data_IF_104783177075
#
_entry.id   IF_104783177075
#
_cell.length_a   1.000
_cell.length_b   1.000
_cell.length_c   1.000
_cell.angle_alpha   90.00
_cell.angle_beta   90.00
_cell.angle_gamma   90.00
#
_symmetry.space_group_name_H-M   'P 1'
#
loop_
_entity.id
_entity.type
_entity.pdbx_description
1 polymer ?
#
# COMPACT_ATOMS: atom_id res chain seq x y z
N UNK A 1 2.22 -83.15 -8.97
CA UNK A 1 1.94 -82.55 -9.98
C UNK A 1 2.52 -80.95 -9.91
N UNK A 2 3.69 -80.86 -10.95
CA UNK A 2 4.25 -79.81 -11.00
C UNK A 2 3.36 -78.53 -11.59
N UNK A 3 2.95 -77.44 -11.25
CA UNK A 3 2.01 -76.18 -11.67
C UNK A 3 3.58 -74.99 -11.88
N UNK A 4 4.45 -75.16 -12.97
CA UNK A 4 4.89 -73.86 -13.17
C UNK A 4 4.08 -72.49 -13.43
N UNK A 5 4.10 -71.39 -12.64
CA UNK A 5 4.15 -70.04 -12.63
C UNK A 5 5.05 -69.21 -13.59
N UNK A 6 4.48 -69.06 -14.51
CA UNK A 6 5.35 -67.89 -15.81
C UNK A 6 5.18 -67.07 -15.00
N UNK A 7 6.23 -66.36 -15.60
CA UNK A 7 6.67 -64.76 -15.22
C UNK A 7 5.07 -64.19 -15.79
N UNK A 8 4.60 -62.93 -14.96
CA UNK A 8 3.44 -61.90 -15.21
C UNK A 8 4.37 -61.20 -16.08
N UNK A 9 3.70 -60.72 -17.34
CA UNK A 9 4.23 -59.67 -17.87
C UNK A 9 4.43 -58.35 -17.29
N UNK A 10 5.51 -57.39 -17.14
CA UNK A 10 5.15 -56.21 -16.66
C UNK A 10 4.45 -55.46 -17.68
N UNK A 11 3.14 -54.97 -16.97
CA UNK A 11 2.39 -53.88 -17.71
C UNK A 11 2.66 -52.35 -18.22
N UNK A 12 2.38 -52.27 -19.35
CA UNK A 12 3.11 -50.80 -19.71
C UNK A 12 3.25 -49.59 -18.78
N UNK A 13 4.75 -49.23 -18.57
CA UNK A 13 5.34 -48.39 -18.07
C UNK A 13 4.36 -47.17 -18.51
N UNK A 14 3.63 -46.65 -17.47
CA UNK A 14 3.12 -44.91 -17.87
C UNK A 14 4.19 -43.79 -17.94
N UNK A 15 4.30 -43.95 -19.61
CA UNK A 15 5.02 -42.72 -19.36
C UNK A 15 5.45 -41.68 -18.38
N UNK A 16 6.13 -41.42 -17.52
CA UNK A 16 6.60 -40.99 -16.35
C UNK A 16 6.59 -39.22 -17.04
N UNK A 17 5.61 -38.60 -16.79
CA UNK A 17 5.27 -37.17 -17.59
C UNK A 17 6.52 -36.66 -16.92
N UNK A 18 7.34 -35.71 -17.77
CA UNK A 18 8.40 -34.82 -17.64
C UNK A 18 7.75 -33.51 -16.88
N UNK A 19 7.58 -33.57 -16.13
CA UNK A 19 7.54 -32.66 -14.96
C UNK A 19 9.10 -31.83 -14.82
N UNK A 20 8.55 -30.44 -15.07
CA UNK A 20 9.79 -29.55 -14.48
C UNK A 20 10.40 -30.20 -13.04
N UNK A 21 11.65 -29.80 -12.62
CA UNK A 21 12.07 -29.93 -11.71
C UNK A 21 11.37 -29.37 -10.43
N UNK A 22 11.87 -29.86 -9.12
CA UNK A 22 10.75 -29.17 -8.12
C UNK A 22 11.18 -27.88 -7.69
N UNK A 23 12.72 -27.39 -7.78
CA UNK A 23 13.80 -26.33 -7.45
C UNK A 23 13.09 -25.27 -8.41
N UNK A 24 13.07 -25.54 -10.22
CA UNK A 24 12.96 -24.82 -10.86
C UNK A 24 11.56 -24.27 -10.61
N UNK A 25 10.57 -25.30 -11.03
CA UNK A 25 8.71 -24.99 -10.73
C UNK A 25 8.92 -23.91 -9.42
N UNK A 26 9.31 -24.02 -8.42
CA UNK A 26 9.85 -23.18 -7.44
C UNK A 26 10.03 -21.62 -7.49
N UNK A 27 11.09 -21.50 -8.28
CA UNK A 27 11.84 -20.76 -8.79
C UNK A 27 10.72 -19.93 -9.58
N UNK A 28 10.23 -20.34 -11.21
CA UNK A 28 9.33 -20.36 -11.77
C UNK A 28 7.78 -19.49 -11.21
N UNK A 29 7.63 -20.07 -9.95
CA UNK A 29 6.49 -19.43 -8.94
C UNK A 29 6.62 -18.04 -8.67
N UNK A 30 7.78 -18.12 -8.09
CA UNK A 30 8.64 -16.75 -7.45
C UNK A 30 8.70 -15.39 -8.14
N UNK A 31 9.22 -15.99 -9.50
CA UNK A 31 9.29 -15.04 -10.60
C UNK A 31 7.81 -14.62 -11.06
N UNK A 32 6.90 -15.62 -11.70
CA UNK A 32 5.80 -15.30 -11.80
C UNK A 32 4.72 -14.01 -10.88
N UNK A 33 5.16 -14.49 -9.39
CA UNK A 33 4.67 -13.39 -8.43
C UNK A 33 5.16 -12.38 -7.78
N UNK A 34 6.66 -12.17 -8.41
CA UNK A 34 7.40 -10.47 -8.59
C UNK A 34 6.98 -10.04 -9.73
N UNK A 35 6.80 -10.92 -11.18
CA UNK A 35 6.26 -9.83 -12.26
C UNK A 35 5.01 -9.79 -11.93
N UNK A 36 3.88 -9.83 -12.24
CA UNK A 36 2.77 -9.72 -11.34
C UNK A 36 2.71 -8.79 -10.69
N UNK A 37 3.50 -8.61 -9.59
CA UNK A 37 2.99 -7.50 -8.79
C UNK A 37 3.78 -6.35 -9.88
N UNK A 38 5.12 -6.58 -10.33
CA UNK A 38 5.83 -5.06 -10.63
C UNK A 38 4.63 -4.76 -12.51
N UNK A 39 4.45 -5.59 -12.93
CA UNK A 39 3.23 -5.26 -13.91
C UNK A 39 2.81 -4.47 -13.80
N UNK A 40 2.08 -5.29 -12.49
CA UNK A 40 0.59 -4.44 -12.23
C UNK A 40 1.16 -2.89 -11.52
N UNK A 41 2.00 -2.68 -11.17
CA UNK A 41 2.69 -1.10 -10.77
C UNK A 41 2.91 -0.43 -11.89
N UNK A 42 3.72 -1.08 -12.93
CA UNK A 42 3.73 -0.37 -14.08
C UNK A 42 2.87 0.04 -14.60
N UNK A 43 1.49 -0.75 -15.29
CA UNK A 43 0.77 -0.42 -15.68
C UNK A 43 -0.16 1.08 -14.71
N UNK A 44 -0.46 0.29 -13.49
CA UNK A 44 -1.60 1.80 -12.99
C UNK A 44 -0.78 2.64 -12.90
N UNK A 45 0.61 3.17 -12.51
CA UNK A 45 1.73 3.86 -12.91
C UNK A 45 2.07 4.63 -14.01
N UNK A 46 1.85 4.04 -15.09
CA UNK A 46 1.78 4.70 -16.41
C UNK A 46 0.52 4.99 -17.38
N UNK A 47 -0.61 4.07 -16.96
CA UNK A 47 -2.41 4.91 -16.62
C UNK A 47 -2.47 6.38 -15.65
N UNK A 48 -1.96 6.34 -14.71
CA UNK A 48 -2.04 7.02 -13.54
C UNK A 48 -1.20 8.64 -14.74
N UNK A 49 0.23 8.62 -14.54
CA UNK A 49 0.96 9.52 -15.15
C UNK A 49 0.39 9.92 -16.72
N UNK A 50 -0.05 9.10 -17.40
CA UNK A 50 -0.43 9.31 -18.84
C UNK A 50 -2.03 10.53 -18.49
N UNK A 51 -2.80 9.85 -17.34
CA UNK A 51 -3.79 10.94 -17.33
C UNK A 51 -3.56 11.69 -16.61
N UNK A 52 -2.32 12.18 -16.05
CA UNK A 52 -1.91 13.71 -14.99
C UNK A 52 -0.86 14.03 -16.53
N UNK A 53 -0.86 13.86 -18.04
CA UNK A 53 -0.43 14.54 -18.49
C UNK A 53 1.30 14.43 -19.10
N UNK A 54 1.65 13.62 -18.43
CA UNK A 54 2.91 13.02 -18.49
C UNK A 54 3.28 12.46 -19.70
N UNK A 55 2.52 11.64 -20.61
CA UNK A 55 2.86 11.85 -22.08
C UNK A 55 3.32 12.52 -22.96
N UNK A 56 2.86 13.94 -22.84
CA UNK A 56 3.73 15.30 -23.78
C UNK A 56 4.84 15.48 -23.09
N UNK A 57 6.28 14.67 -22.34
CA UNK A 57 7.43 14.78 -21.61
C UNK A 57 7.93 14.98 -22.49
N UNK A 58 9.48 16.12 -22.88
CA UNK A 58 9.92 16.39 -24.24
C UNK A 58 10.94 14.91 -23.76
N UNK A 59 11.69 14.70 -25.26
CA UNK A 59 13.03 13.56 -25.34
C UNK A 59 12.49 12.17 -24.82
N UNK A 60 10.94 11.68 -24.98
CA UNK A 60 10.64 10.34 -24.72
C UNK A 60 10.76 9.93 -22.89
N UNK A 61 10.04 11.06 -22.13
CA UNK A 61 11.11 10.38 -20.80
C UNK A 61 9.33 9.80 -20.01
N UNK A 62 8.75 9.57 -20.63
CA UNK A 62 7.47 8.60 -19.88
C UNK A 62 8.05 7.68 -19.29
N UNK A 63 8.48 6.58 -20.06
CA UNK A 63 8.82 4.90 -19.49
C UNK A 63 9.63 5.51 -18.51
N UNK A 64 10.64 6.38 -18.02
CA UNK A 64 11.34 7.06 -16.92
C UNK A 64 10.82 7.12 -16.06
N UNK A 65 9.59 8.02 -16.12
CA UNK A 65 8.69 8.92 -14.94
C UNK A 65 8.11 7.61 -14.68
N UNK A 66 7.61 6.49 -15.18
CA UNK A 66 6.82 5.55 -15.10
C UNK A 66 7.82 4.76 -14.07
N UNK A 67 9.13 4.25 -14.57
CA UNK A 67 9.91 3.50 -13.62
C UNK A 67 10.53 4.20 -12.42
N UNK A 68 10.75 5.53 -11.79
CA UNK A 68 10.58 6.35 -10.91
C UNK A 68 9.26 6.63 -10.10
N UNK A 69 8.23 6.37 -10.55
CA UNK A 69 6.99 5.98 -9.56
C UNK A 69 6.60 4.57 -9.32
N UNK A 70 7.16 3.84 -9.95
CA UNK A 70 7.32 2.33 -9.56
C UNK A 70 8.13 2.10 -8.40
N UNK A 71 9.70 2.86 -8.72
CA UNK A 71 10.50 2.63 -6.99
C UNK A 71 10.10 3.33 -6.66
N UNK A 72 9.57 4.87 -6.44
CA UNK A 72 8.57 5.36 -4.99
C UNK A 72 7.82 4.56 -4.80
N UNK A 73 7.09 3.66 -5.46
CA UNK A 73 5.48 2.73 -5.08
C UNK A 73 6.54 1.55 -4.03
N UNK A 74 7.38 1.34 -4.23
CA UNK A 74 7.91 0.41 -3.64
C UNK A 74 8.83 0.76 -2.44
N UNK A 75 8.96 1.75 -1.91
CA UNK A 75 9.28 2.49 -0.83
C UNK A 75 11.06 3.24 -1.04
N UNK A 76 11.09 3.28 -2.27
CA UNK A 76 12.92 3.67 -2.82
C UNK A 76 12.23 5.55 -2.58
N UNK A 77 13.40 5.89 -1.98
CA UNK A 77 13.84 7.19 -2.14
C UNK A 77 14.42 7.56 -3.15
N UNK A 78 13.43 9.17 -3.75
CA UNK A 78 14.05 9.27 -5.02
C UNK A 78 14.21 10.46 -4.68
N UNK A 79 15.39 10.85 -4.46
CA UNK A 79 16.26 12.26 -4.32
C UNK A 79 16.40 12.50 -5.72
N UNK A 80 15.89 13.40 -6.38
CA UNK A 80 16.26 13.87 -7.90
C UNK A 80 16.92 15.19 -7.24
N UNK A 81 18.15 15.46 -7.07
CA UNK A 81 19.39 16.13 -7.31
C UNK A 81 19.94 16.24 -9.32
N UNK A 82 19.19 17.39 -9.57
CA UNK A 82 19.69 18.13 -10.52
C UNK A 82 20.90 19.14 -10.02
N UNK A 83 21.87 18.41 -11.01
CA UNK A 83 23.35 19.60 -10.74
C UNK A 83 22.85 20.46 -12.22
N UNK A 84 22.75 21.44 -11.50
CA UNK A 84 22.32 23.07 -12.90
C UNK A 84 23.76 23.72 -13.27
N UNK A 85 24.99 23.08 -12.53
CA UNK A 85 26.43 23.40 -12.98
C UNK A 85 26.86 23.97 -11.83
N UNK A 86 27.32 24.93 -11.75
CA UNK A 86 28.65 25.16 -10.18
C UNK A 86 28.72 26.43 -9.17
N UNK A 87 26.53 26.73 -10.47
CA UNK A 87 26.21 27.86 -9.22
C UNK A 87 24.59 27.33 -8.90
N UNK A 88 23.96 26.56 -9.09
CA UNK A 88 22.68 26.25 -8.44
C UNK A 88 22.39 24.79 -8.37
N UNK A 89 21.59 24.11 -7.26
CA UNK A 89 21.50 22.83 -7.04
C UNK A 89 20.23 22.67 -7.32
N UNK A 90 19.13 21.89 -8.26
CA UNK A 90 17.99 22.20 -7.79
C UNK A 90 17.20 20.89 -7.09
N UNK A 91 16.96 20.88 -5.61
CA UNK A 91 16.08 19.71 -5.17
C UNK A 91 15.25 19.68 -5.35
N UNK A 92 14.25 18.55 -6.03
CA UNK A 92 12.95 18.37 -5.71
C UNK A 92 12.87 17.07 -5.11
N UNK A 93 13.13 16.98 -3.95
CA UNK A 93 12.19 15.56 -3.10
C UNK A 93 10.79 15.46 -2.92
N UNK A 94 10.11 14.95 -3.81
CA UNK A 94 9.06 15.12 -3.33
C UNK A 94 8.53 12.97 -3.17
N UNK A 95 8.53 13.09 -1.29
CA UNK A 95 8.02 12.36 -0.75
C UNK A 95 6.85 12.22 -0.99
N UNK A 96 5.87 11.69 -1.88
CA UNK A 96 4.56 11.43 -2.16
C UNK A 96 4.15 9.93 -2.68
N UNK A 97 4.35 8.79 -1.75
CA UNK A 97 3.83 7.99 -2.30
C UNK A 97 2.85 7.59 -3.10
N UNK A 98 2.82 7.18 -4.37
CA UNK A 98 1.58 6.97 -5.17
C UNK A 98 1.30 5.57 -4.72
N UNK A 99 -0.11 5.72 -3.51
CA UNK A 99 -0.10 4.87 -2.86
C UNK A 99 -1.45 3.77 -3.52
N UNK A 100 -1.95 3.97 -4.63
CA UNK A 100 -3.29 3.34 -5.56
C UNK A 100 -1.83 2.33 -6.42
N UNK A 101 -0.57 2.73 -6.28
CA UNK A 101 0.36 1.84 -7.12
C UNK A 101 0.58 1.07 -6.22
N UNK A 102 1.24 1.20 -5.31
CA UNK A 102 1.70 0.30 -4.00
C UNK A 102 0.40 -0.39 -3.84
N UNK A 103 -0.89 -0.31 -3.37
CA UNK A 103 -1.72 -0.96 -3.26
C UNK A 103 -2.00 -1.89 -4.40
N UNK A 104 -2.15 -1.81 -5.29
CA UNK A 104 -2.51 -2.66 -6.46
C UNK A 104 -1.12 -3.75 -6.58
N UNK A 105 -0.11 -3.39 -6.21
CA UNK A 105 1.08 -4.32 -6.43
C UNK A 105 0.82 -5.03 -5.61
N UNK A 106 0.89 -4.61 -4.34
CA UNK A 106 0.86 -5.54 -3.04
C UNK A 106 -0.36 -6.42 -3.71
N UNK A 107 -1.83 -6.11 -3.84
CA UNK A 107 -2.75 -7.16 -3.38
C UNK A 107 -2.20 -8.26 -4.59
N UNK A 108 -2.08 -7.82 -5.94
CA UNK A 108 -1.57 -9.10 -6.92
C UNK A 108 -0.77 -9.50 -6.82
N UNK A 109 0.73 -9.06 -6.09
CA UNK A 109 1.68 -10.31 -4.76
C UNK A 109 1.19 -11.07 -4.37
N UNK A 110 0.30 -10.63 -2.97
CA UNK A 110 -0.33 -11.51 -2.32
C UNK A 110 -0.78 -12.85 -2.90
N UNK A 111 -1.64 -11.94 -3.97
CA UNK A 111 -2.54 -13.24 -4.35
C UNK A 111 -2.08 -14.40 -4.90
N UNK A 112 -1.19 -13.72 -6.21
CA UNK A 112 -0.58 -14.55 -6.92
C UNK A 112 0.52 -15.45 -6.07
N UNK A 113 0.58 -15.02 -4.71
CA UNK A 113 2.25 -15.66 -4.28
C UNK A 113 1.19 -16.84 -3.01
N UNK A 114 0.07 -16.93 -2.40
CA UNK A 114 -1.07 -17.04 -1.42
C UNK A 114 -1.17 -18.45 -2.49
N UNK A 115 -1.60 -18.29 -4.03
CA UNK A 115 -2.32 -18.90 -5.10
C UNK A 115 -1.78 -20.41 -5.23
N UNK A 116 -0.77 -20.57 -5.24
CA UNK A 116 -0.36 -22.34 -4.81
C UNK A 116 -0.56 -23.09 -2.96
N UNK A 117 -0.85 -22.15 -2.27
CA UNK A 117 -0.73 -22.86 -0.94
C UNK A 117 -1.67 -22.80 -0.74
N UNK A 118 -2.98 -22.32 -1.91
CA UNK A 118 -4.20 -22.70 -0.88
C UNK A 118 -5.21 -23.62 -0.44
N UNK A 119 -4.21 -24.75 -1.57
CA UNK A 119 -4.93 -26.00 -1.26
C UNK A 119 -3.95 -27.11 0.08
N UNK A 120 -3.24 -26.42 0.77
CA UNK A 120 -2.17 -26.89 1.56
C UNK A 120 -3.17 -26.53 3.26
N UNK A 121 -2.93 -27.38 4.18
CA UNK A 121 -3.00 -26.98 5.27
C UNK A 121 -2.29 -27.20 6.45
N UNK A 122 -0.91 -27.35 5.93
CA UNK A 122 0.18 -27.06 7.06
C UNK A 122 1.61 -27.06 6.25
N UNK A 123 2.41 -26.19 6.06
CA UNK A 123 4.05 -26.23 5.56
C UNK A 123 4.46 -26.24 6.28
N UNK A 124 5.79 -26.53 6.42
CA UNK A 124 6.85 -26.59 7.02
C UNK A 124 7.79 -25.43 7.06
N UNK A 125 8.28 -24.67 8.10
CA UNK A 125 8.61 -23.36 7.89
C UNK A 125 10.02 -23.06 6.97
N UNK A 126 11.17 -23.96 7.15
CA UNK A 126 11.75 -24.00 5.72
C UNK A 126 11.10 -23.63 4.57
N UNK A 127 10.27 -24.21 3.68
CA UNK A 127 9.61 -24.00 2.54
C UNK A 127 9.07 -22.64 2.39
N UNK A 128 8.56 -22.49 3.36
CA UNK A 128 7.69 -21.17 3.43
C UNK A 128 8.95 -20.02 3.27
N UNK A 129 10.12 -19.92 3.98
CA UNK A 129 10.97 -19.65 3.88
C UNK A 129 11.65 -19.21 2.80
N UNK A 130 12.15 -20.79 2.29
CA UNK A 130 12.50 -20.51 0.76
C UNK A 130 12.03 -20.11 -0.07
N UNK A 131 10.67 -20.26 0.13
CA UNK A 131 9.65 -19.45 -0.94
C UNK A 131 9.52 -18.02 -1.11
N UNK A 132 9.62 -17.54 0.51
CA UNK A 132 9.83 -15.77 0.53
C UNK A 132 10.70 -15.55 0.25
N UNK A 133 12.12 -16.09 0.62
CA UNK A 133 13.49 -15.71 0.01
C UNK A 133 13.88 -16.09 -1.87
N UNK A 134 13.02 -17.03 -2.28
CA UNK A 134 13.28 -17.03 -3.56
C UNK A 134 12.55 -15.50 -4.59
N UNK A 135 10.86 -15.27 -3.72
CA UNK A 135 10.24 -14.41 -4.16
C UNK A 135 10.87 -13.48 -4.25
N UNK A 136 11.75 -12.74 -2.45
CA UNK A 136 12.47 -11.53 -2.85
C UNK A 136 13.28 -11.25 -3.53
N UNK A 137 14.66 -12.50 -4.36
CA UNK A 137 15.33 -12.34 -4.96
C UNK A 137 14.58 -12.22 -6.23
N UNK A 138 14.00 -12.67 -6.67
CA UNK A 138 13.33 -12.52 -7.76
C UNK A 138 12.78 -10.84 -8.23
N UNK A 139 12.14 -10.09 -7.02
CA UNK A 139 11.70 -9.07 -6.86
C UNK A 139 12.90 -8.11 -6.58
N UNK A 140 13.68 -8.32 -6.17
CA UNK A 140 14.93 -7.58 -5.99
C UNK A 140 16.02 -7.32 -7.22
N UNK A 141 15.81 -8.47 -7.98
CA UNK A 141 16.49 -8.23 -9.43
C UNK A 141 15.48 -7.44 -10.49
N UNK A 142 14.52 -7.95 -10.54
CA UNK A 142 13.60 -6.98 -11.75
C UNK A 142 13.18 -5.60 -11.30
N UNK A 143 13.29 -5.03 -9.87
CA UNK A 143 13.23 -4.05 -9.31
C UNK A 143 14.62 -2.80 -9.62
N UNK A 144 15.46 -3.76 -9.61
CA UNK A 144 17.01 -3.21 -10.03
C UNK A 144 17.14 -3.15 -11.26
N UNK A 145 16.26 -3.78 -12.39
CA UNK A 145 16.55 -3.61 -13.67
C UNK A 145 15.73 -2.32 -14.00
N UNK A 146 14.26 -2.23 -13.14
CA UNK A 146 13.42 -0.99 -12.99
C UNK A 146 14.13 0.22 -12.70
N UNK A 147 15.14 0.10 -11.77
CA UNK A 147 15.82 1.38 -11.05
C UNK A 147 16.90 1.44 -11.89
N UNK A 148 17.67 0.79 -13.29
CA UNK A 148 18.40 1.30 -13.72
C UNK A 148 17.73 1.60 -14.75
N UNK A 149 16.14 1.77 -15.24
CA UNK A 149 15.55 2.36 -16.56
C UNK A 149 15.15 3.57 -15.98
N UNK A 150 15.19 3.67 -14.78
CA UNK A 150 14.76 5.13 -13.96
C UNK A 150 15.63 6.15 -14.58
N UNK A 151 17.21 5.81 -13.97
CA UNK A 151 18.32 6.41 -14.51
C UNK A 151 18.52 7.07 -15.74
N UNK A 152 17.15 8.16 -16.30
CA UNK A 152 17.14 8.71 -17.35
C UNK A 152 17.97 10.41 -17.36
N UNK A 153 18.58 11.41 -17.57
CA UNK A 153 18.78 12.77 -17.35
C UNK A 153 17.91 13.16 -18.12
N UNK A 154 16.81 13.86 -17.75
CA UNK A 154 15.94 14.79 -18.60
C UNK A 154 16.91 16.39 -18.46
N UNK A 155 17.07 17.10 -20.05
CA UNK A 155 17.55 18.58 -20.05
C UNK A 155 16.18 19.02 -19.41
N UNK A 156 15.72 19.54 -18.54
CA UNK A 156 14.50 20.35 -18.39
C UNK A 156 14.60 21.54 -18.91
N UNK A 157 14.44 22.29 -19.81
CA UNK A 157 14.29 23.46 -20.27
C UNK A 157 13.22 24.23 -19.92
N UNK A 158 14.05 24.98 -18.43
CA UNK A 158 13.16 25.86 -17.59
C UNK A 158 12.77 26.91 -18.33
N UNK A 159 11.51 26.96 -18.91
CA UNK A 159 11.14 28.13 -19.53
C UNK A 159 10.88 29.94 -19.59
N UNK A 160 12.74 29.94 -19.33
CA UNK A 160 12.81 31.77 -19.16
C UNK A 160 14.26 32.00 -19.71
N UNK A 161 13.93 32.75 -20.98
CA UNK A 161 14.84 32.64 -22.30
C UNK A 161 16.41 33.36 -21.56
N UNK A 162 16.64 33.99 -20.41
CA UNK A 162 17.59 34.69 -20.10
C UNK A 162 18.39 33.66 -19.34
N UNK A 163 17.48 31.97 -18.87
CA UNK A 163 18.42 31.48 -18.42
C UNK A 163 19.18 30.17 -19.40
N UNK A 164 18.48 30.00 -20.72
CA UNK A 164 19.06 29.53 -21.67
C UNK A 164 20.26 29.56 -22.31
N UNK A 165 20.13 31.50 -22.16
CA UNK A 165 20.91 32.13 -23.15
C UNK A 165 22.23 32.18 -22.25
N UNK A 166 22.37 32.08 -20.45
CA UNK A 166 22.94 32.39 -20.00
C UNK A 166 23.67 30.45 -20.19
N UNK A 167 23.01 29.40 -20.06
CA UNK A 167 23.64 28.75 -20.17
C UNK A 167 24.06 27.86 -21.27
N UNK A 168 23.84 28.64 -22.54
CA UNK A 168 24.46 28.83 -24.16
C UNK A 168 25.84 28.90 -24.30
N UNK A 169 26.02 30.21 -23.32
CA UNK A 169 27.28 31.20 -23.27
C UNK A 169 28.09 30.75 -22.09
N UNK A 170 28.34 30.22 -21.65
CA UNK A 170 28.56 29.26 -20.35
C UNK A 170 28.68 27.65 -20.61
N UNK A 171 28.40 26.90 -21.79
CA UNK A 171 28.60 25.45 -22.15
C UNK A 171 28.17 24.63 -21.16
N UNK A 172 27.14 25.40 -20.08
CA UNK A 172 26.39 23.92 -19.33
C UNK A 172 24.95 24.40 -19.36
N UNK A 173 24.48 23.49 -20.12
CA UNK A 173 22.81 23.62 -20.22
C UNK A 173 22.76 22.14 -19.10
N UNK A 174 21.66 22.81 -18.26
CA UNK A 174 21.08 22.12 -17.08
C UNK A 174 20.70 20.36 -17.66
N UNK A 175 21.46 19.80 -16.28
CA UNK A 175 20.83 18.36 -16.77
C UNK A 175 20.51 17.85 -15.57
N UNK A 176 19.16 17.14 -15.04
CA UNK A 176 18.78 16.93 -14.03
C UNK A 176 18.80 15.44 -14.43
N UNK A 177 19.81 14.82 -13.46
CA UNK A 177 20.12 13.38 -13.49
C UNK A 177 19.06 12.75 -11.82
N UNK A 178 18.36 11.88 -12.25
CA UNK A 178 17.95 11.11 -10.98
C UNK A 178 18.97 10.03 -10.72
N UNK A 179 19.88 10.40 -9.73
CA UNK A 179 20.57 9.73 -9.06
C UNK A 179 19.69 8.88 -8.26
N UNK A 180 19.27 7.81 -8.37
CA UNK A 180 18.72 6.89 -7.20
C UNK A 180 19.33 6.26 -6.61
N UNK A 181 19.88 6.01 -5.50
CA UNK A 181 20.81 5.47 -4.48
C UNK A 181 20.18 3.94 -4.79
N UNK A 182 21.07 3.75 -5.49
CA UNK A 182 20.35 1.77 -5.61
C UNK A 182 20.65 1.05 -4.30
N UNK A 183 21.92 0.99 -3.47
CA UNK A 183 21.43 0.60 -2.37
C UNK A 183 20.39 0.74 -1.48
N UNK A 184 19.84 2.15 -1.47
CA UNK A 184 19.25 2.35 -0.58
C UNK A 184 17.34 2.01 -1.09
N UNK A 185 17.50 2.03 -2.55
CA UNK A 185 15.98 1.52 -3.26
C UNK A 185 15.63 -0.35 -2.92
N UNK A 186 17.00 -0.89 -3.44
CA UNK A 186 17.05 -2.03 -2.96
C UNK A 186 16.68 -2.90 -1.54
N UNK A 187 17.17 -1.83 -0.64
CA UNK A 187 17.01 -1.85 1.17
C UNK A 187 15.54 -1.72 1.20
N UNK A 188 15.17 -0.68 0.64
CA UNK A 188 13.56 -0.14 1.26
C UNK A 188 12.48 -1.14 0.10
N UNK A 189 13.18 -1.38 -1.00
CA UNK A 189 12.92 -2.45 -1.97
C UNK A 189 12.06 -3.85 -1.50
N UNK A 190 13.52 -4.37 -0.52
CA UNK A 190 13.21 -5.86 -0.02
C UNK A 190 12.00 -5.71 1.19
N UNK A 191 12.84 -4.38 2.16
CA UNK A 191 11.33 -4.48 3.36
C UNK A 191 10.02 -4.37 2.86
N UNK A 192 9.77 -3.45 1.51
CA UNK A 192 9.00 -3.52 0.92
C UNK A 192 8.16 -4.95 0.97
N UNK A 193 9.33 -6.02 -0.38
CA UNK A 193 8.16 -7.39 -0.59
C UNK A 193 7.86 -7.91 0.63
N UNK A 194 8.86 -7.81 1.95
CA UNK A 194 9.31 -8.63 2.97
C UNK A 194 7.59 -8.41 3.91
N UNK A 195 7.36 -6.90 4.08
CA UNK A 195 6.33 -6.64 4.62
C UNK A 195 5.13 -6.41 3.64
N UNK A 196 4.92 -6.78 2.79
CA UNK A 196 3.81 -7.54 1.57
C UNK A 196 3.10 -9.06 2.34
N UNK A 197 4.61 -9.65 2.05
CA UNK A 197 4.70 -11.18 2.41
C UNK A 197 3.92 -11.23 3.77
N UNK A 198 4.52 -11.01 4.69
CA UNK A 198 3.88 -10.84 6.22
C UNK A 198 2.83 -10.54 6.53
N UNK A 199 2.42 -9.36 5.46
CA UNK A 199 1.19 -9.17 5.90
C UNK A 199 0.18 -9.64 4.86
N UNK A 200 0.49 -10.92 4.30
CA UNK A 200 -0.42 -11.38 3.36
C UNK A 200 -0.97 -12.92 4.02
N UNK A 201 0.60 -13.31 4.69
CA UNK A 201 -0.05 -14.39 5.70
C UNK A 201 -0.67 -13.59 7.00
N UNK A 202 -0.18 -12.40 7.81
CA UNK A 202 -1.01 -12.26 8.78
C UNK A 202 -2.85 -11.87 8.26
N UNK A 203 -2.93 -11.81 7.24
CA UNK A 203 -4.45 -11.59 6.64
C UNK A 203 -5.14 -12.55 5.94
N UNK A 204 -4.42 -13.39 5.27
CA UNK A 204 -5.31 -14.84 4.22
C UNK A 204 -5.15 -16.27 5.27
N UNK A 205 -6.78 -16.01 5.49
CA UNK A 205 -7.41 -17.16 6.30
C UNK A 205 -7.10 -18.88 5.58
N UNK A 206 -6.19 -18.38 4.51
CA UNK A 206 -5.67 -20.03 3.77
C UNK A 206 -4.56 -20.19 4.14
N UNK A 207 -3.46 -19.61 4.64
CA UNK A 207 -2.48 -19.64 4.47
C UNK A 207 -1.92 -20.22 5.74
N UNK A 208 -0.96 -21.47 4.77
CA UNK A 208 -0.68 -23.10 5.60
C UNK A 208 0.53 -22.35 6.49
N UNK A 209 0.40 -22.46 7.91
CA UNK A 209 1.40 -22.28 9.23
C UNK A 209 1.68 -23.16 9.76
N UNK A 210 2.99 -23.44 10.26
CA UNK A 210 3.29 -24.34 11.41
C UNK A 210 2.30 -24.09 12.61
N UNK A 211 2.36 -25.43 13.41
CA UNK A 211 1.57 -25.59 14.66
C UNK A 211 1.59 -24.50 15.55
N UNK A 212 2.85 -24.21 15.84
CA UNK A 212 3.55 -22.87 17.26
C UNK A 212 2.72 -21.15 16.26
N UNK A 213 2.57 -21.66 15.64
CA UNK A 213 2.04 -19.63 14.61
C UNK A 213 1.11 -19.77 14.65
N UNK A 214 0.49 -20.64 14.85
CA UNK A 214 -1.34 -20.67 13.97
C UNK A 214 -2.03 -20.42 15.14
N UNK A 215 -1.36 -20.79 16.77
CA UNK A 215 -1.69 -20.35 18.12
C UNK A 215 -1.97 -18.42 18.48
N UNK A 216 -0.64 -18.00 18.00
CA UNK A 216 -0.54 -16.59 17.67
C UNK A 216 -1.53 -15.73 16.91
N UNK A 217 -1.78 -16.68 15.71
CA UNK A 217 -2.41 -16.16 14.78
C UNK A 217 -3.91 -16.04 14.40
N UNK A 218 -4.67 -16.86 15.45
CA UNK A 218 -5.85 -16.94 15.90
C UNK A 218 -6.25 -16.20 16.19
N UNK A 219 -5.61 -15.30 17.34
CA UNK A 219 -5.82 -14.04 17.82
C UNK A 219 -5.89 -12.73 16.94
N UNK A 220 -4.57 -12.58 16.27
CA UNK A 220 -4.24 -11.95 15.29
C UNK A 220 -4.87 -11.61 13.79
N UNK A 221 -5.40 -12.55 13.21
CA UNK A 221 -5.75 -13.09 11.97
C UNK A 221 -7.46 -12.12 11.78
N UNK A 222 -8.50 -12.31 12.55
CA UNK A 222 -9.61 -11.72 12.61
C UNK A 222 -9.55 -10.29 12.36
N UNK A 223 -8.80 -9.58 13.26
CA UNK A 223 -9.04 -8.13 13.37
C UNK A 223 -8.10 -8.16 12.26
N UNK A 224 -6.75 -8.16 11.81
CA UNK A 224 -6.00 -7.70 10.86
C UNK A 224 -6.86 -7.72 9.62
N UNK A 225 -7.60 -9.20 9.63
CA UNK A 225 -8.26 -8.97 8.24
C UNK A 225 -9.26 -7.90 8.03
N UNK A 226 -10.13 -7.51 9.09
CA UNK A 226 -11.28 -6.56 9.27
C UNK A 226 -10.38 -5.52 8.94
N UNK A 227 -8.92 -4.97 9.83
CA UNK A 227 -8.40 -3.41 9.07
C UNK A 227 -8.18 -3.30 7.42
N UNK A 228 -7.53 -4.53 7.05
CA UNK A 228 -7.65 -4.55 5.68
C UNK A 228 -9.46 -4.70 5.01
N UNK A 229 -10.11 -5.17 5.34
CA UNK A 229 -11.64 -4.79 4.63
C UNK A 229 -12.22 -3.32 4.84
N UNK A 230 -11.30 -2.71 6.26
CA UNK A 230 -11.72 -1.57 6.27
C UNK A 230 -11.07 -0.48 5.13
N UNK A 231 -9.91 -0.80 5.33
CA UNK A 231 -8.94 0.22 4.19
C UNK A 231 -9.21 0.18 2.74
N UNK A 232 -9.56 -1.36 2.23
CA UNK A 232 -10.01 -1.60 1.06
C UNK A 232 -11.89 -0.55 0.86
N UNK A 233 -12.53 -0.95 1.87
CA UNK A 233 -13.99 -0.21 1.77
C UNK A 233 -14.01 1.42 1.75
N UNK A 234 -12.69 1.93 2.46
CA UNK A 234 -12.71 3.37 2.09
C UNK A 234 -11.94 3.89 1.02
N UNK A 235 -11.27 2.64 0.40
CA UNK A 235 -10.99 2.78 -1.55
C UNK A 235 -11.94 2.82 -2.20
N UNK A 236 -12.42 1.48 -2.08
CA UNK A 236 -13.86 1.52 -2.96
C UNK A 236 -14.71 2.90 -2.78
N UNK A 237 -15.16 3.40 -1.66
CA UNK A 237 -15.73 4.68 -1.54
C UNK A 237 -15.02 5.64 -2.13
N UNK A 238 -13.90 5.75 -2.03
CA UNK A 238 -13.43 6.93 -2.97
C UNK A 238 -13.36 6.70 -3.88
N UNK A 239 -13.24 5.20 -4.40
CA UNK A 239 -13.23 5.18 -6.02
C UNK A 239 -14.56 5.60 -6.63
N UNK A 240 -15.96 5.30 -5.47
CA UNK A 240 -17.22 5.62 -6.28
C UNK A 240 -17.07 6.95 -6.24
N UNK A 241 -17.33 7.68 -5.09
CA UNK A 241 -16.62 9.23 -5.33
C UNK A 241 -15.99 9.85 -6.75
N UNK A 242 -14.83 9.33 -6.81
CA UNK A 242 -14.38 9.42 -7.85
C UNK A 242 -14.93 9.31 -9.25
N UNK A 243 -15.52 8.26 -9.50
CA UNK A 243 -16.30 7.97 -10.68
C UNK A 243 -17.43 8.62 -10.89
N UNK A 244 -18.21 9.08 -9.70
CA UNK A 244 -19.28 10.33 -9.62
C UNK A 244 -18.67 11.48 -10.13
N UNK A 245 -17.60 12.04 -9.88
CA UNK A 245 -16.65 13.27 -9.81
C UNK A 245 -16.44 13.27 -11.25
N UNK A 246 -16.06 12.09 -12.06
CA UNK A 246 -15.41 11.68 -13.81
C UNK A 246 -16.53 11.97 -14.20
N UNK A 247 -17.68 11.41 -14.28
CA UNK A 247 -18.91 11.77 -15.05
C UNK A 247 -19.53 13.37 -14.83
N UNK A 248 -19.47 13.98 -13.37
CA UNK A 248 -20.14 15.10 -12.61
C UNK A 248 -19.50 16.24 -13.40
N UNK A 249 -18.34 16.56 -13.58
CA UNK A 249 -16.98 17.37 -13.58
C UNK A 249 -16.46 17.11 -14.69
N UNK A 250 -16.04 18.20 -15.45
CA UNK A 250 -15.44 18.71 -16.95
C UNK A 250 -14.04 18.48 -17.00
N UNK A 251 -13.32 17.71 -15.91
CA UNK A 251 -12.37 17.44 -15.61
C UNK A 251 -11.71 16.01 -15.75
N UNK A 252 -11.77 15.04 -16.55
CA UNK A 252 -11.86 13.52 -16.27
C UNK A 252 -10.24 13.09 -16.47
N UNK A 253 -9.19 13.61 -17.27
CA UNK A 253 -7.88 13.67 -17.45
C UNK A 253 -7.29 13.75 -15.37
N UNK A 254 -7.50 14.54 -14.80
CA UNK A 254 -7.05 15.03 -13.52
C UNK A 254 -7.56 14.04 -12.49
N UNK A 255 -9.00 13.66 -12.56
CA UNK A 255 -10.16 12.81 -12.00
C UNK A 255 -9.22 11.62 -11.80
N UNK A 256 -9.04 11.39 -13.10
CA UNK A 256 -8.31 9.92 -13.60
C UNK A 256 -7.25 9.59 -12.79
N UNK A 257 -5.73 10.67 -12.88
CA UNK A 257 -4.77 10.58 -12.27
C UNK A 257 -4.85 10.66 -10.77
N UNK A 258 -5.64 11.49 -10.14
CA UNK A 258 -5.83 11.31 -8.62
C UNK A 258 -5.89 9.44 -8.08
N UNK A 259 -7.23 8.92 -9.16
CA UNK A 259 -7.66 7.53 -8.95
C UNK A 259 -6.73 6.55 -8.99
N UNK A 260 -5.97 6.78 -10.18
CA UNK A 260 -4.64 5.74 -10.31
C UNK A 260 -3.59 5.95 -9.23
N UNK A 261 -3.21 7.36 -8.68
CA UNK A 261 -1.95 7.86 -8.24
C UNK A 261 -2.33 7.78 -6.94
N UNK A 262 -3.14 8.56 -6.29
CA UNK A 262 -3.39 8.94 -5.05
C UNK A 262 -4.60 8.22 -4.13
N UNK A 263 -5.38 7.94 -4.41
CA UNK A 263 -6.64 7.25 -3.65
C UNK A 263 -6.78 6.94 -2.57
N UNK A 264 -5.77 6.07 -2.41
CA UNK A 264 -5.80 5.69 -1.03
C UNK A 264 -4.88 6.74 -0.21
N UNK A 265 -4.36 7.56 -0.63
CA UNK A 265 -3.89 8.40 -0.01
C UNK A 265 -5.00 9.35 0.74
N UNK A 266 -5.98 9.45 0.04
CA UNK A 266 -6.77 10.86 -0.03
C UNK A 266 -8.34 9.79 1.38
N UNK A 267 -8.54 8.23 0.54
CA UNK A 267 -9.07 7.47 1.53
C UNK A 267 -8.98 7.38 2.55
N UNK A 268 -7.51 6.77 2.69
CA UNK A 268 -6.85 6.75 4.51
C UNK A 268 -6.90 8.37 5.22
N UNK A 269 -6.39 9.36 4.37
CA UNK A 269 -6.64 10.21 5.24
C UNK A 269 -8.26 10.78 5.33
N UNK A 270 -8.83 10.22 5.02
CA UNK A 270 -9.94 10.31 5.45
C UNK A 270 -10.90 9.59 6.25
N UNK A 271 -10.25 8.79 6.48
CA UNK A 271 -10.71 7.79 7.70
C UNK A 271 -10.15 8.29 9.03
N UNK A 272 -8.64 8.43 8.76
CA UNK A 272 -8.67 8.45 10.38
C UNK A 272 -8.68 10.44 10.55
N UNK A 273 -9.16 11.10 10.03
CA UNK A 273 -9.98 12.66 10.03
C UNK A 273 -11.36 12.14 10.74
N UNK A 274 -11.72 11.03 9.69
CA UNK A 274 -13.42 10.60 10.28
C UNK A 274 -13.37 10.34 11.60
N UNK A 275 -12.12 9.54 12.09
CA UNK A 275 -12.28 9.08 13.55
C UNK A 275 -11.87 9.92 14.33
N UNK A 276 -11.52 11.14 14.22
CA UNK A 276 -11.17 12.16 14.88
C UNK A 276 -10.18 12.92 14.83
N UNK A 277 -8.57 11.78 14.05
CA UNK A 277 -6.99 11.98 13.73
C UNK A 277 -7.08 13.72 13.65
N UNK A 278 -5.67 14.23 13.30
CA UNK A 278 -5.53 15.45 12.37
C UNK A 278 -4.12 15.08 12.13
N UNK A 279 -3.79 16.27 10.87
CA UNK A 279 -2.38 16.12 10.20
C UNK A 279 -2.16 17.84 9.97
N UNK A 280 -1.44 18.15 10.17
CA UNK A 280 -0.37 19.58 10.37
C UNK A 280 0.40 19.49 8.90
N UNK A 281 -0.15 20.83 8.23
CA UNK A 281 0.37 20.64 7.04
C UNK A 281 0.31 22.58 6.49
N UNK A 282 1.53 23.17 5.74
CA UNK A 282 1.41 23.88 5.31
C UNK A 282 1.46 23.71 3.32
N UNK A 283 0.86 24.51 2.92
CA UNK A 283 0.65 24.66 1.37
C UNK A 283 1.12 26.41 0.65
N UNK A 284 2.51 26.34 0.42
CA UNK A 284 3.11 27.78 0.23
C UNK A 284 2.08 28.82 -1.13
N UNK A 285 2.69 27.71 -2.31
CA UNK A 285 1.64 27.87 -3.76
C UNK A 285 0.77 26.67 -4.16
N UNK A 286 -0.27 26.90 -5.08
CA UNK A 286 -1.18 25.76 -5.69
C UNK A 286 -0.32 25.13 -6.62
N UNK A 287 0.32 23.75 -6.14
CA UNK A 287 1.08 22.79 -6.74
C UNK A 287 -0.60 22.34 -7.74
N UNK A 288 -0.47 22.36 -8.74
CA UNK A 288 -1.27 21.71 -9.38
C UNK A 288 -1.81 20.43 -9.36
N UNK A 289 -1.43 19.72 -8.29
CA UNK A 289 -1.88 18.64 -7.15
C UNK A 289 -3.32 18.68 -7.30
N UNK A 290 -3.46 17.76 -7.30
CA UNK A 290 -5.60 17.33 -7.65
C UNK A 290 -5.75 16.82 -6.23
N UNK A 291 -6.03 18.35 -5.20
CA UNK A 291 -6.16 17.86 -3.79
C UNK A 291 -7.80 18.68 -4.04
N UNK A 292 -8.84 17.72 -3.04
CA UNK A 292 -10.28 18.29 -2.78
C UNK A 292 -10.41 19.07 -2.19
N UNK A 293 -11.11 20.08 -3.11
CA UNK A 293 -11.03 21.44 -3.01
C UNK A 293 -11.20 22.27 -1.29
N UNK A 294 -11.92 21.34 -0.38
CA UNK A 294 -11.83 21.49 0.79
C UNK A 294 -10.42 21.61 1.70
N UNK A 295 -9.53 20.52 1.33
CA UNK A 295 -8.22 20.67 1.43
C UNK A 295 -7.40 21.84 0.95
N UNK A 296 -7.48 21.92 0.07
CA UNK A 296 -7.22 23.16 -0.90
C UNK A 296 -7.70 25.07 -0.02
N UNK A 297 -8.45 24.84 0.58
CA UNK A 297 -9.07 26.09 0.86
C UNK A 297 -8.61 26.00 2.45
N UNK A 298 -8.52 25.06 3.13
CA UNK A 298 -7.79 25.31 4.36
C UNK A 298 -6.29 25.43 4.50
N UNK A 299 -5.52 24.79 3.59
CA UNK A 299 -4.49 25.13 3.00
C UNK A 299 -3.48 26.34 2.57
N UNK A 300 -4.41 26.84 1.46
CA UNK A 300 -4.10 28.12 0.90
C UNK A 300 -3.68 29.50 1.84
N UNK A 301 -3.89 29.27 3.02
CA UNK A 301 -3.39 30.68 3.85
C UNK A 301 -2.14 30.56 4.69
N UNK A 302 -1.87 31.92 4.43
CA UNK A 302 -0.60 31.59 5.07
C UNK A 302 0.02 31.19 6.64
N UNK A 303 0.96 30.24 6.70
CA UNK A 303 1.58 29.18 8.03
C UNK A 303 1.02 27.80 7.88
N UNK A 304 1.29 27.55 9.02
CA UNK A 304 1.46 25.72 9.39
C UNK A 304 -0.09 25.66 9.99
N UNK A 305 -1.24 25.06 9.27
CA UNK A 305 -2.28 24.91 10.00
C UNK A 305 -3.06 23.53 10.12
N UNK A 306 -3.60 23.24 11.00
CA UNK A 306 -4.25 21.55 11.60
C UNK A 306 -5.19 21.31 10.38
N UNK A 307 -5.52 20.00 9.70
CA UNK A 307 -5.93 19.94 8.93
C UNK A 307 -7.30 19.02 10.03
N UNK A 308 -8.68 19.11 10.50
CA UNK A 308 -8.93 18.41 11.32
C UNK A 308 -10.39 18.67 11.28
N UNK A 309 -11.46 17.17 11.96
CA UNK A 309 -12.71 17.56 11.34
C UNK A 309 -13.35 19.38 11.66
N UNK A 310 -12.68 20.40 12.65
CA UNK A 310 -13.17 21.14 13.59
C UNK A 310 -12.82 22.29 12.17
N UNK A 311 -11.70 22.49 11.66
CA UNK A 311 -11.03 23.10 10.25
C UNK A 311 -11.68 22.67 9.51
N UNK A 312 -11.83 21.39 9.12
CA UNK A 312 -12.58 21.33 7.81
C UNK A 312 -14.25 21.54 7.90
N UNK A 313 -14.73 21.57 9.56
CA UNK A 313 -16.42 21.66 9.52
C UNK A 313 -16.90 23.22 9.78
N UNK A 314 -15.66 24.09 9.59
CA UNK A 314 -16.25 25.51 9.31
C UNK A 314 -15.86 26.08 7.79
N UNK A 315 -15.47 24.89 6.70
CA UNK A 315 -15.74 25.23 5.65
C UNK A 315 -16.91 24.80 4.71
N UNK A 316 -16.99 23.22 5.34
CA UNK A 316 -18.13 22.47 4.66
C UNK A 316 -19.04 21.80 5.69
N UNK A 317 -19.94 21.93 6.27
CA UNK A 317 -21.12 21.40 6.69
C UNK A 317 -21.34 20.28 6.82
N UNK A 318 -20.36 19.17 5.57
CA UNK A 318 -20.94 17.80 5.29
C UNK A 318 -19.85 16.86 5.87
N UNK A 319 -19.01 17.99 7.04
CA UNK A 319 -17.96 17.13 7.72
C UNK A 319 -18.57 15.97 8.41
N UNK A 320 -19.47 15.99 9.22
CA UNK A 320 -20.28 14.71 9.66
C UNK A 320 -20.88 13.73 9.27
N UNK A 321 -20.85 13.96 7.54
CA UNK A 321 -20.63 12.46 7.11
C UNK A 321 -19.12 11.23 7.34
N UNK A 322 -18.17 11.85 7.47
CA UNK A 322 -16.59 11.18 7.45
C UNK A 322 -17.26 10.58 8.93
N UNK A 323 -17.19 11.41 10.06
CA UNK A 323 -17.41 10.60 10.98
C UNK A 323 -18.68 9.34 10.95
N UNK A 324 -19.64 9.48 10.26
CA UNK A 324 -21.09 8.42 10.12
C UNK A 324 -20.41 7.14 9.58
N UNK A 325 -19.63 7.48 8.30
CA UNK A 325 -18.81 6.61 7.17
C UNK A 325 -17.96 6.16 7.73
N UNK A 326 -17.30 6.52 9.18
CA UNK A 326 -16.37 5.87 10.06
C UNK A 326 -16.75 4.95 10.94
N UNK A 327 -18.14 4.99 11.83
CA UNK A 327 -18.32 4.35 12.31
C UNK A 327 -19.56 3.63 11.74
N UNK A 328 -20.00 3.48 10.60
CA UNK A 328 -20.53 2.64 9.55
C UNK A 328 -19.27 1.32 9.27
N UNK A 329 -18.49 1.81 9.13
CA UNK A 329 -16.99 1.02 8.58
C UNK A 329 -16.45 -0.15 9.59
N UNK A 330 -16.12 0.81 10.74
CA UNK A 330 -15.86 0.59 11.77
C UNK A 330 -16.34 -0.88 12.78
N UNK A 331 -17.96 -0.49 12.74
CA UNK A 331 -18.83 -1.49 13.25
C UNK A 331 -18.71 -2.53 12.55
N UNK A 332 -19.02 -2.47 11.00
CA UNK A 332 -18.94 -3.65 10.23
C UNK A 332 -17.55 -4.66 10.28
N UNK A 333 -16.63 -4.07 10.24
CA UNK A 333 -15.30 -4.48 10.30
C UNK A 333 -15.07 -5.04 11.86
N UNK A 334 -15.76 -4.94 13.26
CA UNK A 334 -15.86 -5.03 14.15
C UNK A 334 -16.53 -6.01 14.46
N UNK A 335 -17.88 -6.05 13.93
CA UNK A 335 -18.42 -7.58 13.53
C UNK A 335 -17.46 -8.46 13.02
N UNK A 336 -17.54 -8.22 12.06
CA UNK A 336 -16.99 -9.62 10.96
C UNK A 336 -15.89 -9.74 11.42
N UNK A 337 -14.70 -9.02 12.53
CA UNK A 337 -14.06 -9.86 13.07
C UNK A 337 -14.76 -10.68 14.32
N UNK A 338 -15.63 -10.23 14.77
CA UNK A 338 -16.30 -11.08 15.81
C UNK A 338 -16.96 -11.90 15.75
N UNK A 339 -17.56 -12.45 14.38
CA UNK A 339 -17.95 -13.25 13.74
C UNK A 339 -16.98 -14.65 13.71
N UNK A 340 -16.14 -13.92 12.55
CA UNK A 340 -14.65 -14.78 12.69
C UNK A 340 -14.01 -15.36 13.63
N UNK A 341 -13.88 -15.07 14.70
CA UNK A 341 -13.26 -15.12 15.93
C UNK A 341 -13.92 -16.34 17.07
N UNK A 342 -12.95 -17.24 17.01
CA UNK A 342 -12.97 -18.65 18.24
C UNK A 342 -14.07 -18.72 18.75
N UNK A 343 -14.60 -19.64 18.96
CA UNK A 343 -15.75 -19.72 20.04
C UNK A 343 -15.29 -19.30 21.35
N UNK A 344 -16.61 -18.89 22.30
CA UNK A 344 -16.13 -18.55 23.35
C UNK A 344 -15.32 -17.46 23.73
N UNK A 345 -14.64 -16.05 23.02
CA UNK A 345 -14.09 -15.16 23.27
C UNK A 345 -14.81 -14.02 23.88
N UNK A 346 -14.51 -13.34 24.60
CA UNK A 346 -15.17 -12.82 25.74
C UNK A 346 -15.29 -11.38 25.05
N UNK A 347 -16.27 -10.56 25.23
CA UNK A 347 -16.54 -9.11 24.34
C UNK A 347 -15.31 -7.68 24.07
N UNK A 348 -14.49 -7.94 25.85
CA UNK A 348 -13.70 -6.92 26.28
C UNK A 348 -12.67 -7.32 25.31
N UNK A 349 -12.51 -8.62 25.20
CA UNK A 349 -11.17 -8.76 24.41
C UNK A 349 -11.38 -8.91 23.00
N UNK A 350 -12.72 -8.86 22.22
CA UNK A 350 -12.68 -8.61 20.49
C UNK A 350 -12.37 -6.81 20.91
N UNK A 351 -12.75 -6.34 22.10
CA UNK A 351 -12.99 -4.84 22.25
C UNK A 351 -11.36 -3.94 22.27
N UNK A 352 -10.21 -4.85 22.95
CA UNK A 352 -8.72 -4.92 22.98
C UNK A 352 -8.51 -4.90 21.75
N UNK A 353 -8.43 -6.14 21.03
CA UNK A 353 -7.90 -6.05 19.84
C UNK A 353 -8.21 -5.92 18.91
N UNK A 354 -9.87 -4.76 18.60
CA UNK A 354 -9.44 -4.10 17.49
C UNK A 354 -9.20 -2.84 17.95
N UNK A 355 -8.89 -1.90 19.41
CA UNK A 355 -8.29 -0.83 19.76
C UNK A 355 -6.77 -0.90 19.39
N UNK A 356 -5.81 -2.55 19.82
CA UNK A 356 -4.62 -2.29 18.93
C UNK A 356 -4.41 -2.20 17.80
N UNK A 357 -5.72 -3.12 16.81
CA UNK A 357 -5.77 -3.31 15.03
C UNK A 357 -6.32 -1.84 14.96
N UNK A 358 -6.75 -1.46 14.96
CA UNK A 358 -7.02 0.24 14.79
C UNK A 358 -6.30 1.12 14.73
N UNK A 359 -5.30 1.34 15.86
CA UNK A 359 -4.50 2.24 16.55
C UNK A 359 -3.22 1.89 15.58
N UNK A 360 -2.73 0.48 15.54
CA UNK A 360 -1.59 0.16 14.30
C UNK A 360 -2.07 0.65 13.02
N UNK A 361 -3.23 0.46 12.63
CA UNK A 361 -3.52 0.89 11.49
C UNK A 361 -3.91 2.38 11.13
N UNK A 362 -3.90 2.89 11.85
CA UNK A 362 -3.82 4.15 11.97
C UNK A 362 -2.86 4.85 11.84
N UNK A 363 -1.64 4.52 12.77
CA UNK A 363 -0.15 4.89 12.49
C UNK A 363 0.26 4.44 11.30
N UNK A 364 -0.10 3.01 10.92
CA UNK A 364 0.72 2.71 9.37
C UNK A 364 -0.04 3.90 8.33
N UNK A 365 -1.31 4.04 8.72
CA UNK A 365 -2.39 5.01 7.50
C UNK A 365 -1.33 6.82 7.65
N UNK A 366 -1.15 6.66 9.22
CA UNK A 366 -0.36 8.17 9.13
C UNK A 366 1.05 8.34 8.72
N UNK A 367 1.93 7.01 8.73
CA UNK A 367 2.79 7.14 8.29
C UNK A 367 3.28 7.38 6.55
N UNK A 368 2.20 6.53 5.96
CA UNK A 368 2.22 6.15 4.79
C UNK A 368 1.54 7.13 3.84
N UNK A 369 0.72 8.00 4.99
CA UNK A 369 0.06 9.11 4.20
C UNK A 369 0.85 10.36 4.49
N UNK A 370 2.26 10.39 4.87
CA UNK A 370 2.67 11.76 5.03
C UNK A 370 3.08 12.32 3.74
N UNK A 371 2.82 13.27 3.57
CA UNK A 371 3.50 13.94 2.29
C UNK A 371 4.64 15.39 2.39
N UNK A 372 5.70 14.69 2.14
CA UNK A 372 6.72 15.99 2.35
C UNK A 372 7.34 16.32 1.15
N UNK A 373 6.93 17.67 0.29
CA UNK A 373 7.32 18.15 -0.98
C UNK A 373 7.90 19.34 -0.75
N UNK A 374 9.52 19.50 -0.75
CA UNK A 374 10.39 20.35 -0.88
C UNK A 374 10.84 20.91 -2.48
N UNK A 375 10.12 22.18 -2.73
CA UNK A 375 11.29 22.14 -3.82
C UNK A 375 11.67 23.90 -3.92
N UNK A 376 13.26 23.44 -3.61
CA UNK A 376 14.12 25.08 -4.02
C UNK A 376 15.30 24.86 -4.90
N UNK A 377 15.40 26.43 -5.64
CA UNK A 377 16.67 26.04 -6.49
C UNK A 377 17.80 26.58 -4.76
N UNK A 378 18.86 26.03 -5.09
CA UNK A 378 19.64 26.44 -3.63
C UNK A 378 21.07 26.74 -4.85
N UNK A 379 21.25 28.30 -4.77
CA UNK A 379 22.48 28.63 -5.00
C UNK A 379 23.80 28.97 -4.04
N UNK A 380 24.52 28.73 -4.79
CA UNK A 380 25.88 28.01 -3.52
C UNK A 380 26.37 29.09 -2.64
N UNK A 381 26.49 28.59 -1.09
CA UNK A 381 26.47 29.91 0.14
C UNK A 381 25.59 30.77 0.48
N UNK A 382 24.39 30.72 0.11
CA UNK A 382 23.17 31.50 0.52
C UNK A 382 22.16 30.57 0.99
N UNK A 383 21.86 30.03 1.99
CA UNK A 383 20.57 29.32 2.25
C UNK A 383 19.97 29.81 1.41
N UNK A 384 18.47 28.57 1.56
CA UNK A 384 17.26 28.75 0.42
C UNK A 384 17.00 30.54 0.62
N UNK A 385 17.41 31.04 -0.80
CA UNK A 385 16.54 31.95 -1.38
C UNK A 385 15.03 32.59 -1.10
N UNK A 386 14.97 32.67 0.39
CA UNK A 386 13.40 33.07 0.28
C UNK A 386 12.98 34.60 -0.88
N UNK A 387 12.55 33.96 -1.85
CA UNK A 387 12.39 34.83 -3.06
C UNK A 387 11.48 34.19 -3.91
N UNK A 388 10.32 33.82 -4.16
CA UNK A 388 9.27 33.82 -4.88
C UNK A 388 9.71 32.16 -5.89
N UNK A 389 10.80 31.74 -5.79
CA UNK A 389 11.59 30.77 -6.40
C UNK A 389 11.44 28.94 -5.79
N UNK A 390 10.86 29.23 -4.26
CA UNK A 390 10.68 27.74 -3.96
C UNK A 390 9.65 27.43 -3.41
N UNK A 391 8.91 26.48 -3.02
CA UNK A 391 7.57 26.20 -1.90
C UNK A 391 7.49 24.65 -1.32
N UNK A 392 7.06 24.89 -0.49
CA UNK A 392 7.09 23.77 0.42
C UNK A 392 5.69 23.34 0.77
N UNK A 393 5.11 21.75 0.36
CA UNK A 393 3.81 21.24 1.04
C UNK A 393 4.24 20.11 1.90
N UNK A 394 3.91 20.49 3.21
CA UNK A 394 4.34 19.48 4.19
C UNK A 394 2.25 19.09 4.60
N UNK A 395 2.45 17.49 5.01
CA UNK A 395 1.62 17.44 5.71
C UNK A 395 2.07 16.64 6.80
N UNK A 396 2.21 16.59 7.80
CA UNK A 396 2.08 15.70 8.86
C UNK A 396 1.58 15.14 9.73
N UNK A 397 1.24 13.66 10.18
CA UNK A 397 0.17 13.24 10.69
C UNK A 397 0.33 13.10 12.56
N UNK A 398 -0.16 13.91 13.28
CA UNK A 398 -0.48 13.59 14.41
C UNK A 398 -0.70 12.26 15.42
N UNK A 399 0.72 11.75 15.21
CA UNK A 399 0.90 10.22 15.40
C UNK A 399 -0.33 10.16 16.29
N UNK A 400 0.53 10.60 17.59
CA UNK A 400 -0.67 10.16 18.84
C UNK A 400 -1.81 10.09 19.28
N UNK A 401 -1.86 11.02 18.49
CA UNK A 401 -3.52 11.85 18.52
C UNK A 401 -4.52 10.18 17.32
N UNK A 402 -3.67 10.29 16.12
CA UNK A 402 -4.03 9.06 15.88
C UNK A 402 -4.45 7.90 16.39
N UNK A 403 -3.48 7.20 16.71
CA UNK A 403 -3.45 6.11 17.73
C UNK A 403 -4.34 6.34 18.96
N UNK A 404 -4.57 7.38 19.37
CA UNK A 404 -5.21 7.41 21.21
C UNK A 404 -6.42 7.54 19.97
N UNK A 405 -7.34 7.97 19.36
CA UNK A 405 -8.84 8.24 18.60
C UNK A 405 -8.78 6.65 18.13
N UNK A 406 -7.88 6.10 17.46
CA UNK A 406 -8.42 4.73 17.20
C UNK A 406 -8.30 3.94 18.12
N UNK A 407 -7.62 3.91 19.34
CA UNK A 407 -7.75 3.17 20.56
C UNK A 407 -9.03 3.05 21.08
N UNK A 408 -9.37 4.53 21.05
CA UNK A 408 -11.06 4.45 21.73
C UNK A 408 -12.22 3.74 20.59
N UNK A 409 -11.96 4.26 19.45
CA UNK A 409 -13.13 4.20 18.80
C UNK A 409 -13.01 2.18 18.84
N UNK A 410 -11.66 1.49 18.37
CA UNK A 410 -11.66 0.40 18.18
C UNK A 410 -12.14 -0.44 19.54
N UNK A 411 -12.27 0.12 20.93
CA UNK A 411 -12.63 -0.31 22.01
C UNK A 411 -13.99 0.12 22.28
N UNK A 412 -14.97 0.88 21.47
CA UNK A 412 -16.20 1.08 21.33
C UNK A 412 -17.24 0.38 20.12
N UNK A 413 -16.71 -0.08 19.12
CA UNK A 413 -17.08 -0.68 18.40
C UNK A 413 -16.43 -2.01 18.10
N UNK A 414 -15.26 -2.26 18.83
CA UNK A 414 -15.00 -3.88 19.34
C UNK A 414 -15.99 -4.63 20.32
N UNK A 415 -16.49 -3.91 21.02
CA UNK A 415 -17.30 -4.33 22.19
C UNK A 415 -18.86 -4.30 21.56
N UNK A 416 -19.19 -3.28 20.63
CA UNK A 416 -20.64 -3.73 20.40
C UNK A 416 -20.62 -4.38 19.24
N UNK A 417 -19.20 -4.50 18.69
CA UNK A 417 -19.23 -5.54 17.39
C UNK A 417 -19.43 -7.04 17.90
N UNK A 418 -18.37 -7.18 19.58
CA UNK A 418 -18.14 -8.34 20.12
C UNK A 418 -19.88 -8.83 20.47
N UNK A 419 -21.02 -7.80 21.35
CA UNK A 419 -22.26 -8.30 21.78
C UNK A 419 -22.81 -8.27 20.35
N UNK A 420 -22.86 -7.62 19.49
CA UNK A 420 -23.73 -8.48 17.95
C UNK A 420 -23.66 -9.51 17.92
N UNK A 421 -22.34 -10.00 17.58
CA UNK A 421 -22.08 -11.32 17.37
C UNK A 421 -22.26 -12.27 18.11
N UNK A 422 -22.56 -12.53 19.49
CA UNK A 422 -23.01 -13.28 20.74
C UNK A 422 -24.51 -13.80 20.50
N UNK A 423 -25.20 -12.73 19.50
CA UNK A 423 -26.78 -13.05 19.20
C UNK A 423 -27.01 -13.99 18.18
N UNK A 424 -25.69 -14.06 16.93
CA UNK A 424 -25.86 -14.61 16.17
C UNK A 424 -24.96 -16.09 16.26
N UNK A 425 -24.20 -16.75 16.97
CA UNK A 425 -23.50 -17.80 17.47
C UNK A 425 -24.70 -18.56 18.04
N UNK A 426 -25.79 -18.83 17.92
CA UNK A 426 -26.45 -19.76 17.96
C UNK A 426 -25.89 -21.40 17.75
N UNK A 427 -26.45 -22.55 18.58
CA UNK A 427 -25.10 -23.40 18.78
C UNK A 427 -25.13 -24.23 17.83
N UNK A 428 -24.21 -25.06 17.40
CA UNK A 428 -23.66 -26.07 16.89
C UNK A 428 -22.97 -26.62 18.02
N UNK A 429 -24.21 -27.44 19.07
CA UNK A 429 -24.15 -28.54 20.04
C UNK A 429 -23.94 -29.35 19.19
N UNK A 430 -22.53 -29.84 18.71
CA UNK A 430 -22.13 -31.52 18.75
C UNK A 430 -23.16 -32.15 20.24
N UNK A 431 -24.13 -32.61 19.66
CA UNK A 431 -24.87 -33.41 21.01
C UNK A 431 -23.88 -34.81 21.05
N UNK A 432 -23.66 -34.88 22.31
CA UNK A 432 -22.73 -35.99 22.68
C UNK A 432 -23.49 -37.32 22.76
N UNK A 433 -23.36 -37.80 21.20
CA UNK A 433 -24.09 -39.02 21.30
C UNK A 433 -23.17 -39.77 20.65
N UNK A 434 -22.57 -40.60 21.86
CA UNK A 434 -22.38 -41.86 21.74
C UNK A 434 -21.49 -42.37 23.32
N UNK A 435 -22.25 -42.35 24.47
CA UNK A 435 -21.80 -43.06 25.63
C UNK A 435 -22.30 -44.56 25.10
N UNK A 436 -21.68 -45.53 24.18
CA UNK A 436 -22.33 -46.89 24.27
C UNK A 436 -22.47 -47.58 25.64
N UNK A 437 -23.14 -47.91 26.15
CA UNK A 437 -23.57 -49.04 27.48
C UNK A 437 -22.44 -50.05 27.29
N UNK A 438 -22.29 -50.02 28.59
CA UNK A 438 -21.18 -50.98 28.70
C UNK A 438 -21.61 -52.30 28.32
N UNK A 439 -20.55 -53.32 28.11
CA UNK A 439 -21.69 -54.78 27.54
C UNK A 439 -21.80 -55.45 28.63
N UNK A 440 -22.85 -55.86 28.70
CA UNK A 440 -24.08 -56.96 29.70
C UNK A 440 -22.76 -58.05 29.91
N UNK A 441 -22.93 -58.91 31.02
CA UNK A 441 -21.64 -60.14 31.43
C UNK A 441 -22.57 -60.91 30.65
#
# INVERSE_FOLDING_TARGET
MSQTRGPTAAGPEVPASHGLPPALRGWLEALGTALAGLATMLVTAALGLWAAGAGGLPGGAFPAVVAAAVVAAAGGSISATGDAGIIAEARAAVDAVPLSVTLAGSLVTAVVFLRPLRHRAVAPAGELLGRIARTAVCWLVLLWLIALAARHSFTITVGNSLVDQLGALLGSTPTVGFRADLPATLGYGLLWVLAVLVLAFLVSRRAPLSPRLLRFQDSVRPPAHAMLLTLLAYVAIGLVVGVVELIARGDPARTLAVLLLGLPNMAWLALGIGTGGAWTGHVDKALGLPLPHALEQVLRHRGQRTVDLGSLGAHDGRVWLLVAVAAVVLLGAAFTAAVRAPARTPAWRHALEMAVALALTLLVVGLVTRIDAHYGLSLIGVGDLGGDLGGAVTLEPQLWRLMGVGAAWGLVTGFAGGLAARRVRHPGEVRDAHRAPPPDH
#
